data_IF_985185193741
#
_entry.id   IF_985185193741
#
_cell.length_a   1.000
_cell.length_b   1.000
_cell.length_c   1.000
_cell.angle_alpha   90.00
_cell.angle_beta   90.00
_cell.angle_gamma   90.00
#
_symmetry.space_group_name_H-M   'P 1'
#
loop_
_entity.id
_entity.type
_entity.pdbx_description
1 polymer ?
#
# COMPACT_ATOMS: atom_id res chain seq x y z
N UNK A 1 15.63 -12.01 6.18
CA UNK A 1 13.82 -12.53 6.42
C UNK A 1 12.67 -12.02 6.53
N UNK A 2 11.74 -11.76 6.21
CA UNK A 2 10.84 -10.76 6.53
C UNK A 2 9.86 -11.83 7.62
N UNK A 3 9.69 -11.71 8.68
CA UNK A 3 8.87 -12.51 9.69
C UNK A 3 7.83 -11.47 9.79
N UNK A 4 6.46 -12.22 10.24
CA UNK A 4 5.11 -11.54 10.20
C UNK A 4 5.06 -11.19 11.99
N UNK A 5 4.68 -9.99 11.87
CA UNK A 5 4.40 -9.40 13.62
C UNK A 5 5.80 -8.68 13.80
N UNK A 6 6.77 -8.85 13.05
CA UNK A 6 8.18 -8.39 13.58
C UNK A 6 8.27 -6.86 12.77
N UNK A 7 8.57 -5.64 13.61
CA UNK A 7 8.59 -4.47 13.10
C UNK A 7 10.08 -4.12 12.56
N UNK A 8 10.60 -3.48 11.13
CA UNK A 8 11.22 -2.90 10.60
C UNK A 8 10.83 -1.40 10.47
N UNK A 9 12.10 -1.17 10.22
CA UNK A 9 12.54 0.84 9.95
C UNK A 9 12.43 0.95 8.37
N UNK A 10 12.08 2.27 7.58
CA UNK A 10 12.02 2.35 6.06
C UNK A 10 13.30 1.93 5.71
N UNK A 11 14.13 2.27 6.28
CA UNK A 11 15.53 1.77 5.87
C UNK A 11 16.03 0.30 5.67
N UNK A 12 15.70 -0.29 6.60
CA UNK A 12 15.56 -1.80 6.54
C UNK A 12 14.87 -2.38 5.76
N UNK A 13 13.22 -2.01 5.54
CA UNK A 13 12.55 -2.34 4.19
C UNK A 13 13.55 -1.91 2.72
N UNK A 14 13.93 -0.79 2.83
CA UNK A 14 15.08 -0.33 1.75
C UNK A 14 15.59 -1.23 1.02
N UNK A 15 16.69 -1.25 2.67
CA UNK A 15 17.51 -2.29 1.75
C UNK A 15 17.32 -4.15 1.67
N UNK A 16 16.67 -4.28 2.24
CA UNK A 16 15.50 -5.90 2.19
C UNK A 16 14.72 -5.88 0.44
N UNK A 17 14.40 -4.69 0.34
CA UNK A 17 13.47 -5.11 -0.80
C UNK A 17 13.62 -4.02 -2.29
N UNK A 18 14.48 -2.92 -1.54
CA UNK A 18 14.54 -2.15 -2.65
C UNK A 18 13.69 -0.68 -2.39
N UNK A 19 13.48 0.23 -3.20
CA UNK A 19 12.39 1.27 -3.63
C UNK A 19 12.61 2.32 -2.82
N UNK A 20 11.86 3.28 -2.91
CA UNK A 20 11.95 4.61 -2.56
C UNK A 20 11.85 4.53 -0.99
N UNK A 21 12.49 5.66 -0.14
CA UNK A 21 12.25 5.57 1.41
C UNK A 21 10.90 6.14 2.04
N UNK A 22 10.60 7.17 0.97
CA UNK A 22 8.98 7.25 1.72
C UNK A 22 7.94 7.60 0.88
N UNK A 23 7.32 6.99 0.43
CA UNK A 23 6.42 6.91 -0.57
C UNK A 23 5.78 5.38 -0.45
N UNK A 24 4.30 5.27 0.00
CA UNK A 24 4.00 4.19 0.39
C UNK A 24 3.68 2.95 -0.78
N UNK A 25 4.15 2.91 -1.77
CA UNK A 25 4.49 2.55 -2.67
C UNK A 25 5.91 2.43 -3.52
N UNK A 26 6.72 1.66 -2.67
CA UNK A 26 7.97 1.87 -3.61
C UNK A 26 8.20 1.08 -4.40
N UNK A 27 8.81 1.14 -5.61
CA UNK A 27 9.26 1.06 -7.15
C UNK A 27 10.76 0.96 -7.30
N UNK A 28 11.13 -0.41 -7.73
CA UNK A 28 12.51 -0.85 -8.31
C UNK A 28 12.32 -1.19 -9.77
N UNK A 29 13.02 -0.90 -11.01
CA UNK A 29 12.95 -1.44 -12.09
C UNK A 29 11.58 -1.32 -12.88
N UNK A 30 10.37 -0.92 -11.89
CA UNK A 30 9.41 -1.14 -13.20
C UNK A 30 8.14 -1.44 -12.25
N UNK A 31 8.43 -2.02 -11.09
CA UNK A 31 7.88 -3.37 -9.83
C UNK A 31 7.53 -2.79 -8.96
N UNK A 32 6.20 -2.61 -7.90
CA UNK A 32 6.18 -2.12 -7.25
C UNK A 32 6.66 -3.30 -6.14
N UNK A 33 7.79 -2.55 -4.90
CA UNK A 33 8.57 -3.98 -4.46
C UNK A 33 7.53 -4.01 -2.86
N UNK A 34 6.69 -3.12 -2.40
CA UNK A 34 6.07 -3.63 -0.81
C UNK A 34 4.62 -2.18 -1.11
N UNK A 35 3.98 -2.50 0.10
CA UNK A 35 3.13 -1.37 0.50
C UNK A 35 3.74 -0.99 1.88
N UNK A 36 3.81 0.31 1.99
CA UNK A 36 4.04 0.32 3.68
C UNK A 36 2.94 1.33 3.61
N UNK A 37 2.26 1.33 4.33
CA UNK A 37 0.57 1.75 4.71
C UNK A 37 0.63 2.41 6.34
N UNK A 38 -0.07 3.29 6.15
CA UNK A 38 -0.05 4.26 7.33
C UNK A 38 -2.08 4.33 8.01
N UNK A 39 -2.48 4.16 9.18
CA UNK A 39 -3.37 4.14 9.28
C UNK A 39 -4.35 4.72 9.56
N UNK A 40 -3.61 6.02 9.10
CA UNK A 40 -4.73 7.37 9.04
C UNK A 40 -4.87 7.70 7.81
N UNK A 41 -4.06 7.29 6.27
CA UNK A 41 -4.40 7.64 5.37
C UNK A 41 -5.37 6.07 4.96
N UNK A 42 -5.19 5.19 5.73
CA UNK A 42 -5.64 4.03 4.77
C UNK A 42 -6.40 2.87 6.03
N UNK A 43 -7.27 3.02 6.64
CA UNK A 43 -7.75 2.88 8.03
C UNK A 43 -8.50 1.58 7.61
N UNK A 44 -8.61 1.41 6.39
CA UNK A 44 -8.61 -0.03 6.56
C UNK A 44 -7.67 -1.21 5.81
N UNK A 45 -6.24 -1.07 5.82
CA UNK A 45 -5.02 -1.40 5.94
C UNK A 45 -4.81 -2.58 6.61
N UNK A 46 -4.48 -4.05 6.39
CA UNK A 46 -3.72 -3.98 4.83
C UNK A 46 -5.02 -4.16 4.11
N UNK A 47 -5.88 -4.68 4.27
CA UNK A 47 -7.20 -4.84 2.94
C UNK A 47 -7.44 -4.06 2.07
N UNK A 48 -7.43 -3.39 2.38
CA UNK A 48 -7.18 -1.36 0.74
C UNK A 48 -5.93 -0.77 0.70
N UNK A 49 -5.87 -0.21 0.13
CA UNK A 49 -4.83 0.85 -0.18
C UNK A 49 -5.96 2.37 -0.97
N UNK A 50 -6.04 3.53 -0.81
CA UNK A 50 -6.08 4.45 -1.02
C UNK A 50 -5.62 5.11 -1.54
N UNK A 51 -5.66 5.80 -2.96
CA UNK A 51 -5.18 5.85 -3.93
C UNK A 51 -5.68 7.49 -4.61
N UNK A 52 -5.34 8.95 -3.64
CA UNK A 52 -5.46 9.77 -4.15
C UNK A 52 -5.14 10.24 -5.82
N UNK A 53 -5.11 11.76 -5.25
CA UNK A 53 -4.70 12.31 -6.66
C UNK A 53 -3.14 12.69 -6.74
N UNK A 54 -2.40 12.30 -5.98
CA UNK A 54 -0.67 12.74 -6.24
C UNK A 54 -0.46 11.72 -7.14
N UNK A 55 -0.01 12.59 -8.70
CA UNK A 55 0.52 11.36 -9.67
C UNK A 55 1.01 10.35 -9.69
N UNK A 56 2.48 10.74 -8.59
CA UNK A 56 3.10 9.59 -8.48
C UNK A 56 2.42 8.23 -7.78
N UNK A 57 2.17 8.46 -6.99
CA UNK A 57 1.10 7.42 -6.14
C UNK A 57 0.14 6.76 -7.22
N UNK A 58 -0.70 7.47 -8.08
CA UNK A 58 -1.55 7.04 -8.74
C UNK A 58 -0.84 6.46 -10.02
N UNK A 59 0.48 6.20 -10.58
CA UNK A 59 0.97 5.76 -11.57
C UNK A 59 1.61 4.31 -10.47
N UNK A 60 2.22 4.56 -9.79
CA UNK A 60 2.52 3.57 -8.50
C UNK A 60 1.14 2.44 -8.73
N UNK A 61 -0.19 2.78 -7.51
CA UNK A 61 -1.36 1.72 -7.83
C UNK A 61 -1.45 1.60 -8.97
N UNK A 62 -1.08 1.97 -10.39
CA UNK A 62 -1.72 1.35 -11.48
C UNK A 62 -1.07 0.15 -11.84
N UNK A 63 0.75 0.46 -11.75
CA UNK A 63 1.55 -1.05 -11.58
C UNK A 63 1.18 -1.70 -10.90
N UNK A 64 1.01 -1.60 -9.53
CA UNK A 64 0.68 -2.68 -8.86
C UNK A 64 -0.29 -3.35 -9.52
N UNK A 65 -1.80 -2.79 -9.64
CA UNK A 65 -2.72 -3.19 -10.62
C UNK A 65 -2.32 -4.28 -11.50
N UNK A 66 -1.38 -3.90 -12.54
CA UNK A 66 -0.55 -4.33 -13.73
C UNK A 66 0.30 -5.57 -13.50
N UNK A 67 1.23 -5.61 -12.63
CA UNK A 67 2.19 -6.63 -12.29
C UNK A 67 1.88 -7.68 -11.90
N UNK A 68 1.07 -8.08 -11.36
CA UNK A 68 0.55 -9.63 -11.06
C UNK A 68 1.36 -9.70 -9.88
N UNK A 69 1.14 -11.00 -9.18
CA UNK A 69 1.88 -12.09 -7.81
C UNK A 69 1.46 -11.06 -6.48
N UNK A 70 2.44 -11.34 -5.72
CA UNK A 70 2.23 -10.98 -4.36
C UNK A 70 3.39 -9.56 -4.09
N UNK A 71 2.65 -8.95 -3.31
CA UNK A 71 3.85 -7.79 -2.41
C UNK A 71 3.45 -8.40 -0.82
N UNK A 72 4.89 -7.76 -0.27
CA UNK A 72 4.54 -7.68 1.41
C UNK A 72 4.58 -6.22 1.52
N UNK A 73 3.78 -6.59 2.71
CA UNK A 73 2.64 -5.25 3.34
C UNK A 73 3.22 -5.09 4.45
N UNK A 74 3.79 -3.85 5.02
CA UNK A 74 4.01 -3.20 6.62
C UNK A 74 2.71 -2.70 6.57
N UNK A 75 2.36 -2.25 7.82
CA UNK A 75 1.75 -1.21 8.77
C UNK A 75 2.30 0.11 9.48
N UNK A 76 2.13 0.64 9.62
CA UNK A 76 2.98 1.94 9.98
C UNK A 76 2.01 1.91 11.99
N UNK A 77 2.93 1.06 12.70
CA UNK A 77 2.94 0.87 14.04
C UNK A 77 3.10 2.26 15.08
N UNK A 78 4.53 2.65 15.04
CA UNK A 78 4.93 3.88 15.71
C UNK A 78 6.22 4.41 14.77
N UNK A 79 6.50 5.27 15.09
CA UNK A 79 7.35 6.63 14.93
C UNK A 79 8.45 5.21 14.05
N UNK A 80 8.27 4.94 12.64
CA UNK A 80 9.76 4.35 12.01
C UNK A 80 9.74 2.85 12.35
N UNK A 81 8.35 2.54 12.75
CA UNK A 81 8.50 0.89 13.07
C UNK A 81 6.56 0.61 12.15
N UNK A 82 7.42 -0.51 11.37
CA UNK A 82 6.59 -0.51 10.66
C UNK A 82 6.34 -2.28 10.50
N UNK A 83 5.23 -2.54 10.93
CA UNK A 83 4.72 -3.98 11.23
C UNK A 83 4.75 -4.81 9.99
N UNK A 84 5.20 -5.56 9.83
CA UNK A 84 5.43 -6.56 8.44
C UNK A 84 4.21 -7.48 8.76
N UNK A 85 3.22 -7.38 7.58
CA UNK A 85 1.68 -8.44 8.39
C UNK A 85 1.20 -9.14 7.16
N UNK A 86 2.24 -9.60 6.27
CA UNK A 86 2.03 -10.46 5.45
C UNK A 86 2.34 -10.46 3.68
N UNK A 87 2.44 -11.25 2.87
CA UNK A 87 2.12 -11.07 1.49
C UNK A 87 0.95 -10.87 0.97
N UNK A 88 0.51 -10.26 0.38
CA UNK A 88 -0.79 -9.56 -0.65
C UNK A 88 -0.74 -9.49 -1.69
N UNK A 89 -1.85 -9.76 -2.16
CA UNK A 89 -1.99 -9.58 -3.74
C UNK A 89 -3.55 -9.12 -4.18
N UNK A 90 -3.05 -8.43 -5.25
CA UNK A 90 -4.16 -7.58 -5.34
C UNK A 90 -5.46 -8.32 -5.55
N UNK A 91 -6.68 -8.22 -5.09
CA UNK A 91 -8.12 -8.46 -5.61
C UNK A 91 -8.25 -8.01 -6.34
N UNK A 92 -8.68 -6.85 -6.42
CA UNK A 92 -9.08 -6.06 -7.73
C UNK A 92 -9.01 -4.77 -7.46
N UNK A 93 -8.79 -3.89 -8.33
CA UNK A 93 -8.92 -2.22 -8.42
C UNK A 93 -9.63 -1.61 -8.94
N UNK A 94 -10.19 -0.32 -8.28
CA UNK A 94 -11.81 0.02 -8.68
C UNK A 94 -11.65 1.54 -8.56
N UNK A 95 -11.93 2.32 -9.70
CA UNK A 95 -12.49 3.74 -9.71
C UNK A 95 -13.62 4.14 -9.99
N UNK A 96 -14.93 2.76 -9.51
CA UNK A 96 -16.00 3.12 -9.27
C UNK A 96 -16.46 4.04 -8.16
N UNK A 97 -17.28 4.97 -9.00
CA UNK A 97 -17.78 5.94 -7.86
C UNK A 97 -18.43 5.36 -6.47
N UNK A 98 -18.93 4.20 -6.35
CA UNK A 98 -19.43 3.51 -5.17
C UNK A 98 -18.34 3.15 -4.15
N UNK A 99 -17.24 2.75 -4.87
CA UNK A 99 -16.31 2.10 -3.78
C UNK A 99 -16.11 3.84 -3.70
N UNK A 100 -15.24 4.47 -4.63
CA UNK A 100 -14.93 6.11 -3.90
C UNK A 100 -15.90 6.68 -2.67
N UNK A 101 -16.87 6.83 -2.93
CA UNK A 101 -17.74 7.91 -2.14
C UNK A 101 -17.41 6.46 -0.77
N UNK A 102 -17.63 5.52 -0.54
CA UNK A 102 -17.75 4.75 0.65
C UNK A 102 -16.45 5.13 1.34
N UNK A 103 -15.48 4.67 0.21
CA UNK A 103 -14.01 4.60 0.95
C UNK A 103 -13.45 6.27 1.38
N UNK A 104 -13.91 7.41 0.94
CA UNK A 104 -13.49 8.56 1.26
C UNK A 104 -14.67 8.74 2.62
N UNK A 105 -15.83 8.32 3.05
CA UNK A 105 -16.99 8.79 3.72
C UNK A 105 -15.96 7.68 5.16
N UNK A 106 -15.31 6.49 5.23
CA UNK A 106 -14.74 5.84 5.95
C UNK A 106 -13.29 6.91 6.59
N UNK A 107 -12.95 6.96 5.34
CA UNK A 107 -11.24 7.78 5.93
C UNK A 107 -11.23 9.08 6.04
N UNK A 108 -12.85 9.80 5.70
CA UNK A 108 -12.65 11.30 6.35
C UNK A 108 -11.61 11.70 4.89
N UNK A 109 -11.01 11.39 3.72
CA UNK A 109 -9.94 11.74 2.99
C UNK A 109 -11.04 11.88 1.49
N UNK A 110 -10.64 12.95 0.86
CA UNK A 110 -11.69 13.69 -0.05
C UNK A 110 -10.99 13.51 -1.35
N UNK A 111 -11.29 13.54 -2.63
CA UNK A 111 -10.70 13.65 -3.97
C UNK A 111 -9.76 12.16 -3.75
N UNK A 112 -10.21 10.76 -3.62
CA UNK A 112 -9.71 9.53 -3.92
C UNK A 112 -9.96 9.28 -5.36
N UNK A 113 -9.08 8.71 -6.06
CA UNK A 113 -9.29 8.36 -7.14
C UNK A 113 -9.14 6.62 -7.69
N UNK A 114 -8.65 5.97 -6.83
CA UNK A 114 -8.84 4.44 -6.81
C UNK A 114 -8.73 3.85 -5.54
N UNK A 115 -9.62 2.89 -5.16
CA UNK A 115 -9.26 1.68 -4.26
C UNK A 115 -8.43 0.50 -4.64
N UNK A 116 -7.34 0.34 -4.22
CA UNK A 116 -6.75 -1.17 -4.78
C UNK A 116 -7.12 -2.14 -3.21
N UNK A 117 -8.05 -3.39 -3.77
CA UNK A 117 -8.72 -4.05 -2.75
C UNK A 117 -7.37 -5.88 -2.43
N UNK A 118 -6.85 -5.89 -1.59
CA UNK A 118 -5.65 -6.66 -1.23
C UNK A 118 -6.40 -8.13 -0.57
N UNK A 119 -5.93 -8.75 -1.00
CA UNK A 119 -6.15 -10.13 0.03
C UNK A 119 -5.01 -11.21 0.32
N UNK A 120 -4.79 -11.53 1.51
CA UNK A 120 -4.20 -12.28 1.99
C UNK A 120 -3.23 -13.52 1.08
N UNK A 121 -2.12 -13.33 0.72
CA UNK A 121 -1.91 -14.74 0.30
C UNK A 121 -1.64 -15.87 0.85
#
# INVERSE_FOLDING_TARGET
>A
MLEEGKFYTRREIHNLLGGELQTYLPAKDGLVTCACLTLKRNPDAPNTILVGQSPRVLERAKQLCAQGGTIPVFVKRNTNKWEYVGRYQVERCSADVTDIDKYQQLSGRTNLRMVVFLKES
#
